data_IF_641217913980
#
_entry.id   IF_641217913980
#
_cell.length_a   1.000
_cell.length_b   1.000
_cell.length_c   1.000
_cell.angle_alpha   90.00
_cell.angle_beta   90.00
_cell.angle_gamma   90.00
#
_symmetry.space_group_name_H-M   'P 1'
#
loop_
_entity.id
_entity.type
_entity.pdbx_description
1 polymer ?
#
# COMPACT_ATOMS: atom_id res chain seq x y z
N UNK A 1 32.34 52.09 12.55
CA UNK A 1 30.72 51.86 12.32
C UNK A 1 30.45 51.09 11.21
N UNK A 2 30.09 49.86 11.90
CA UNK A 2 29.66 48.81 11.52
C UNK A 2 29.87 48.04 9.75
N UNK A 3 30.38 46.85 9.60
CA UNK A 3 30.83 46.64 8.69
C UNK A 3 29.66 45.85 8.25
N UNK A 4 28.35 45.93 6.65
CA UNK A 4 27.45 44.80 6.57
C UNK A 4 28.07 43.97 6.17
N UNK A 5 27.76 42.82 7.13
CA UNK A 5 28.03 41.08 7.19
C UNK A 5 26.99 40.93 5.58
N UNK A 6 27.57 40.38 4.63
CA UNK A 6 26.59 39.44 3.69
C UNK A 6 26.24 37.97 4.23
N UNK A 7 25.02 38.05 3.81
CA UNK A 7 24.22 36.66 4.16
C UNK A 7 24.86 36.24 3.13
N UNK A 8 25.20 34.79 3.68
CA UNK A 8 26.29 33.84 2.32
C UNK A 8 25.36 32.87 2.48
N UNK A 9 24.77 32.99 1.09
CA UNK A 9 23.80 31.95 0.76
C UNK A 9 25.03 30.40 0.82
N UNK A 10 24.14 29.58 1.95
CA UNK A 10 24.92 28.58 1.86
C UNK A 10 25.49 27.08 0.97
N UNK A 11 26.14 27.00 0.73
CA UNK A 11 26.71 26.57 -0.78
C UNK A 11 26.29 25.20 -0.67
N UNK A 12 25.47 24.35 -1.71
CA UNK A 12 24.44 23.32 -1.27
C UNK A 12 24.97 21.96 -2.71
N UNK A 13 25.37 21.08 -2.37
CA UNK A 13 25.73 19.87 -3.07
C UNK A 13 24.25 18.73 -3.13
N UNK A 14 24.33 18.50 -4.39
CA UNK A 14 23.71 17.24 -4.28
C UNK A 14 24.42 15.72 -4.81
N UNK A 15 23.93 14.90 -3.63
CA UNK A 15 25.47 13.49 -4.18
C UNK A 15 24.43 12.03 -4.43
N UNK A 16 24.43 12.11 -5.90
CA UNK A 16 23.81 10.84 -6.07
C UNK A 16 24.53 9.37 -6.10
N UNK A 17 23.89 8.99 -4.98
CA UNK A 17 24.59 7.39 -4.73
C UNK A 17 23.69 6.29 -5.28
N UNK A 18 25.03 5.71 -5.84
CA UNK A 18 24.62 4.05 -6.30
C UNK A 18 25.25 2.85 -5.76
N UNK A 19 25.01 1.69 -6.60
CA UNK A 19 25.49 0.50 -5.70
C UNK A 19 27.12 0.72 -5.85
N UNK A 20 27.35 1.22 -7.32
CA UNK A 20 28.61 0.52 -7.97
C UNK A 20 28.53 -1.07 -8.85
N UNK A 21 29.31 -1.29 -9.79
CA UNK A 21 28.82 -2.55 -9.92
C UNK A 21 30.52 -3.00 -10.62
N UNK A 22 31.26 -4.36 -10.57
CA UNK A 22 32.87 -4.78 -10.60
C UNK A 22 32.68 -4.39 -12.81
N UNK A 23 31.64 -4.36 -13.05
CA UNK A 23 31.49 -3.81 -14.80
C UNK A 23 31.53 -2.38 -14.84
N UNK A 24 32.73 -1.99 -15.43
CA UNK A 24 33.32 -0.64 -15.05
C UNK A 24 32.00 0.55 -16.48
N UNK A 25 31.46 -0.31 -17.24
CA UNK A 25 30.14 0.20 -18.30
C UNK A 25 28.93 0.39 -17.15
N UNK A 26 28.64 -0.22 -16.05
CA UNK A 26 27.41 0.08 -15.73
C UNK A 26 27.85 1.31 -14.81
N UNK A 27 29.09 1.50 -14.35
CA UNK A 27 28.58 2.63 -13.55
C UNK A 27 28.89 4.18 -14.27
N UNK A 28 29.36 4.05 -15.47
CA UNK A 28 28.86 5.13 -16.71
C UNK A 28 27.25 5.44 -16.34
N UNK A 29 27.25 4.85 -16.37
CA UNK A 29 25.47 5.50 -16.12
C UNK A 29 24.89 6.08 -15.19
N UNK A 30 25.48 5.88 -14.16
CA UNK A 30 25.14 6.52 -12.69
C UNK A 30 25.81 8.00 -13.10
N UNK A 31 27.36 8.12 -13.51
CA UNK A 31 27.46 9.54 -13.83
C UNK A 31 26.67 10.48 -14.97
N UNK A 32 26.23 9.78 -16.09
CA UNK A 32 25.71 10.50 -16.79
C UNK A 32 24.69 10.85 -15.95
N UNK A 33 23.87 10.10 -15.37
CA UNK A 33 22.57 10.20 -14.38
C UNK A 33 22.83 11.45 -13.89
N UNK A 34 24.08 11.77 -12.75
CA UNK A 34 24.28 12.74 -12.12
C UNK A 34 24.44 13.98 -13.19
N UNK A 35 25.46 13.89 -14.14
CA UNK A 35 25.15 14.82 -15.10
C UNK A 35 24.03 15.68 -15.84
N UNK A 36 22.89 14.86 -16.08
CA UNK A 36 21.64 15.25 -16.27
C UNK A 36 21.10 15.59 -15.40
N UNK A 37 21.23 15.19 -14.06
CA UNK A 37 20.86 15.70 -12.91
C UNK A 37 20.81 17.50 -12.38
N UNK A 38 22.19 17.59 -12.94
CA UNK A 38 23.03 18.98 -12.74
C UNK A 38 22.09 19.61 -13.72
N UNK A 39 22.20 19.39 -14.98
CA UNK A 39 21.55 20.00 -15.94
C UNK A 39 20.23 20.69 -15.75
N UNK A 40 19.40 19.61 -15.18
CA UNK A 40 17.87 19.86 -15.80
C UNK A 40 17.19 19.63 -14.46
N UNK A 41 17.79 19.76 -13.27
CA UNK A 41 17.74 20.27 -11.47
C UNK A 41 18.36 21.47 -11.66
N UNK A 42 18.93 22.09 -12.39
CA UNK A 42 19.71 23.03 -12.25
C UNK A 42 21.25 23.68 -10.95
N UNK A 43 21.09 22.44 -10.72
CA UNK A 43 21.76 22.43 -9.31
C UNK A 43 23.72 22.28 -10.17
N UNK A 44 24.30 23.32 -8.71
CA UNK A 44 25.66 23.98 -9.26
C UNK A 44 26.67 22.84 -9.40
N UNK A 45 26.77 22.31 -8.16
CA UNK A 45 27.38 21.44 -7.87
C UNK A 45 26.54 19.78 -7.40
N UNK A 46 27.23 19.09 -8.27
CA UNK A 46 26.25 17.31 -8.27
C UNK A 46 27.36 16.24 -8.60
N UNK A 47 27.49 15.14 -7.57
CA UNK A 47 28.57 14.50 -7.53
C UNK A 47 27.95 12.72 -6.95
N UNK A 48 28.44 12.14 -7.88
CA UNK A 48 28.36 10.75 -8.12
C UNK A 48 29.22 10.11 -7.29
N UNK A 49 28.26 9.22 -6.23
CA UNK A 49 29.17 8.55 -5.52
C UNK A 49 28.67 6.51 -5.37
N UNK A 50 29.04 5.81 -5.05
CA UNK A 50 29.06 4.57 -4.63
C UNK A 50 29.27 3.73 -3.60
N UNK A 51 28.63 2.61 -3.12
CA UNK A 51 28.37 2.08 -1.78
C UNK A 51 29.25 1.24 -2.64
N UNK A 52 29.63 0.43 -3.35
CA UNK A 52 30.62 -0.59 -3.52
C UNK A 52 31.05 -1.12 -5.14
N UNK A 53 32.25 -1.69 -4.84
CA UNK A 53 32.80 -2.15 -6.36
C UNK A 53 33.53 -0.68 -7.53
N UNK A 54 33.24 0.36 -6.78
CA UNK A 54 33.77 2.01 -7.66
C UNK A 54 34.27 3.42 -6.37
N UNK A 55 34.74 4.29 -7.27
CA UNK A 55 35.41 5.23 -6.78
C UNK A 55 34.31 6.55 -6.92
N UNK A 56 34.25 7.53 -6.95
CA UNK A 56 34.61 7.97 -5.27
C UNK A 56 33.74 6.88 -4.35
N UNK A 57 33.98 6.80 -3.57
CA UNK A 57 32.81 6.03 -2.22
C UNK A 57 32.13 7.08 -1.50
N UNK A 58 30.98 7.04 -0.76
CA UNK A 58 30.35 7.64 0.17
C UNK A 58 31.12 8.66 0.77
N UNK A 59 32.39 8.36 1.52
CA UNK A 59 33.17 9.20 2.50
C UNK A 59 34.07 9.82 1.53
N UNK A 60 34.71 9.21 0.30
CA UNK A 60 35.33 10.04 -0.50
C UNK A 60 34.73 11.45 -1.23
N UNK A 61 33.39 11.24 -1.57
CA UNK A 61 32.72 11.72 -2.44
C UNK A 61 32.23 12.93 -1.13
N UNK A 62 32.14 12.90 0.04
CA UNK A 62 31.79 13.87 0.67
C UNK A 62 33.24 14.73 1.14
N UNK A 63 34.55 13.71 1.42
CA UNK A 63 35.48 14.54 1.56
C UNK A 63 35.68 15.83 0.18
N UNK A 64 35.67 15.42 -0.94
CA UNK A 64 35.64 15.66 -2.39
C UNK A 64 34.22 17.70 -1.99
N UNK A 65 33.58 17.00 -1.60
CA UNK A 65 32.32 18.29 -1.78
C UNK A 65 32.84 19.08 -0.45
N UNK A 66 33.32 18.81 0.86
CA UNK A 66 34.10 19.07 1.80
C UNK A 66 35.15 20.24 1.58
N UNK A 67 35.98 19.92 0.55
CA UNK A 67 37.20 20.52 -0.02
C UNK A 67 36.54 21.36 -0.54
N UNK A 68 35.65 21.37 -0.96
CA UNK A 68 34.86 22.37 -2.40
C UNK A 68 34.29 23.34 -0.91
N UNK A 69 34.32 23.87 -0.18
CA UNK A 69 33.41 24.45 0.58
C UNK A 69 32.11 24.33 1.01
N UNK A 70 31.52 23.32 0.42
CA UNK A 70 30.22 23.02 0.43
C UNK A 70 29.71 23.03 1.95
N UNK A 71 28.90 23.44 2.44
CA UNK A 71 28.26 24.08 3.88
C UNK A 71 26.84 22.80 3.88
N UNK A 72 25.96 21.82 2.85
CA UNK A 72 25.07 21.51 2.71
C UNK A 72 25.45 20.26 1.50
N UNK A 73 25.02 19.23 1.98
CA UNK A 73 24.69 17.80 0.99
C UNK A 73 23.19 17.79 1.25
N UNK A 74 22.88 17.31 -0.08
CA UNK A 74 21.77 16.45 -0.45
C UNK A 74 22.14 15.32 -1.07
N UNK A 75 21.97 14.42 -0.18
CA UNK A 75 22.25 12.61 -0.76
C UNK A 75 21.20 12.23 -1.52
N UNK A 76 21.04 11.76 -2.51
CA UNK A 76 19.95 11.09 -2.74
C UNK A 76 20.45 9.27 -3.56
N UNK A 77 19.73 8.52 -2.88
CA UNK A 77 20.01 7.53 -3.34
C UNK A 77 19.35 6.99 -4.33
N UNK A 78 20.17 6.74 -5.41
CA UNK A 78 19.67 5.98 -7.12
C UNK A 78 19.38 4.66 -7.16
N UNK A 79 18.19 3.78 -6.19
CA UNK A 79 17.84 2.93 -6.05
C UNK A 79 16.81 2.78 -6.26
N UNK A 80 15.96 1.66 -6.74
CA UNK A 80 14.54 1.32 -7.23
C UNK A 80 14.19 0.48 -6.12
N UNK A 81 14.99 -0.14 -5.49
CA UNK A 81 14.38 -0.81 -4.07
C UNK A 81 15.24 -0.13 -2.89
N UNK A 82 15.00 -0.10 -1.79
CA UNK A 82 16.09 -0.41 -0.65
C UNK A 82 16.34 -1.85 0.03
N UNK A 83 17.80 -2.27 -0.41
CA UNK A 83 17.83 -3.28 0.24
C UNK A 83 17.93 -3.46 1.65
N UNK A 84 18.18 -4.08 2.39
CA UNK A 84 18.29 -4.79 3.73
C UNK A 84 19.56 -3.70 4.18
N UNK A 85 20.60 -3.99 3.22
CA UNK A 85 22.17 -3.06 3.22
C UNK A 85 22.31 -2.22 3.29
N UNK A 86 21.00 -0.86 2.58
CA UNK A 86 21.20 0.10 2.23
C UNK A 86 20.53 1.74 2.83
N UNK A 87 19.46 0.38 3.61
CA UNK A 87 18.76 1.22 4.96
C UNK A 87 19.76 1.16 6.23
N UNK A 88 20.90 0.65 6.34
CA UNK A 88 21.57 0.38 7.47
C UNK A 88 23.16 1.47 7.11
N UNK A 89 23.84 0.86 5.64
CA UNK A 89 25.40 1.37 5.62
C UNK A 89 24.80 3.15 5.15
N UNK A 90 23.89 3.84 4.69
CA UNK A 90 23.73 4.73 4.54
C UNK A 90 24.08 5.80 5.49
N UNK A 91 23.00 5.37 6.76
CA UNK A 91 22.79 6.36 7.50
C UNK A 91 24.71 5.74 8.35
N UNK A 92 24.81 4.96 8.77
CA UNK A 92 26.09 4.41 9.43
C UNK A 92 27.19 5.16 9.05
N UNK A 93 26.92 5.43 7.47
CA UNK A 93 28.43 6.51 6.47
C UNK A 93 28.28 7.42 7.12
N UNK A 94 26.97 8.54 7.17
CA UNK A 94 26.62 9.13 7.00
C UNK A 94 27.15 9.52 8.58
N UNK A 95 26.89 9.11 9.80
CA UNK A 95 27.55 9.03 10.59
C UNK A 95 28.82 9.06 11.24
N UNK A 96 29.80 8.21 10.14
CA UNK A 96 31.24 8.43 10.31
C UNK A 96 31.54 9.38 9.74
N UNK A 97 30.81 10.62 8.60
CA UNK A 97 31.32 11.46 8.21
C UNK A 97 31.06 12.34 9.07
N UNK A 98 30.11 12.41 9.65
CA UNK A 98 29.22 13.69 10.50
C UNK A 98 30.58 13.62 11.63
N UNK A 99 30.96 12.67 12.41
CA UNK A 99 31.97 12.61 13.01
C UNK A 99 33.58 14.26 12.49
N UNK A 100 33.82 12.89 11.06
CA UNK A 100 34.94 14.40 10.42
C UNK A 100 34.39 15.54 10.06
N UNK A 101 33.40 15.75 9.82
CA UNK A 101 32.47 17.42 9.39
C UNK A 101 31.47 17.78 10.31
N UNK A 102 31.29 18.08 11.35
CA UNK A 102 30.80 18.44 12.11
C UNK A 102 30.07 19.80 11.86
N UNK A 103 30.53 20.51 11.19
CA UNK A 103 29.57 21.87 10.37
C UNK A 103 28.84 21.56 9.05
N UNK A 104 29.04 20.16 8.64
CA UNK A 104 28.89 20.13 7.19
C UNK A 104 27.04 19.35 7.76
N UNK A 105 25.89 20.19 6.86
CA UNK A 105 25.03 19.73 6.87
C UNK A 105 24.36 18.59 5.69
N UNK A 106 24.33 17.36 6.51
CA UNK A 106 24.02 16.29 5.36
C UNK A 106 22.45 15.61 5.49
N UNK A 107 21.70 16.17 4.76
CA UNK A 107 20.38 15.40 4.46
C UNK A 107 20.16 14.40 3.74
N UNK A 108 19.62 13.35 3.86
CA UNK A 108 19.03 12.17 3.10
C UNK A 108 17.66 12.47 2.07
N UNK A 109 17.92 12.63 1.03
CA UNK A 109 16.78 12.26 0.31
C UNK A 109 15.72 11.12 0.04
N UNK A 110 14.50 11.05 -0.48
CA UNK A 110 14.18 9.59 -0.76
C UNK A 110 14.70 9.05 -1.99
N UNK A 111 14.81 7.59 -1.87
CA UNK A 111 15.73 6.79 -2.82
C UNK A 111 15.05 6.95 -4.44
N UNK A 112 15.11 6.65 -5.36
CA UNK A 112 14.78 6.82 -6.53
C UNK A 112 12.70 6.20 -6.33
N UNK A 113 13.04 5.02 -6.08
CA UNK A 113 12.05 4.29 -5.55
C UNK A 113 10.77 4.04 -6.86
N UNK A 114 9.43 3.76 -6.15
CA UNK A 114 8.90 3.39 -7.63
C UNK A 114 8.25 5.49 -7.75
N UNK A 115 8.06 5.28 -9.03
CA UNK A 115 7.32 6.54 -9.51
C UNK A 115 7.11 6.47 -11.22
N UNK A 116 5.52 6.80 -11.26
CA UNK A 116 4.78 6.51 -12.11
C UNK A 116 5.52 7.11 -13.67
N UNK A 117 6.12 8.14 -13.86
CA UNK A 117 7.37 8.17 -14.78
C UNK A 117 8.25 6.98 -15.23
N UNK A 118 8.79 6.16 -14.14
CA UNK A 118 9.42 4.93 -14.29
C UNK A 118 8.19 3.84 -14.98
N UNK A 119 7.43 4.11 -14.72
CA UNK A 119 6.33 3.21 -15.60
C UNK A 119 6.28 3.59 -17.17
N UNK A 120 6.16 4.82 -17.36
CA UNK A 120 5.95 5.35 -18.74
C UNK A 120 7.35 5.33 -19.42
N UNK A 121 8.51 5.34 -18.97
CA UNK A 121 9.82 4.67 -19.43
C UNK A 121 9.95 3.11 -19.81
N UNK A 122 9.38 2.32 -18.81
CA UNK A 122 9.07 0.99 -19.16
C UNK A 122 7.97 0.74 -20.26
N UNK A 123 6.86 1.45 -20.22
CA UNK A 123 5.98 0.86 -21.38
C UNK A 123 6.60 1.38 -22.61
N UNK A 124 7.18 2.82 -22.21
CA UNK A 124 8.08 2.81 -23.78
C UNK A 124 9.21 1.73 -24.26
N UNK A 125 10.08 1.07 -23.46
CA UNK A 125 10.74 0.68 -23.63
C UNK A 125 10.28 -0.55 -23.91
N UNK A 126 8.71 -1.43 -23.75
CA UNK A 126 8.06 -2.25 -24.42
C UNK A 126 7.80 -2.21 -25.87
N UNK A 127 6.83 -0.76 -25.84
CA UNK A 127 6.38 -0.90 -27.18
C UNK A 127 7.47 -0.70 -28.02
N UNK A 128 8.85 -0.33 -27.60
CA UNK A 128 10.11 -0.11 -28.71
C UNK A 128 10.45 -1.46 -28.99
N UNK A 129 10.39 -2.56 -28.45
CA UNK A 129 10.68 -4.33 -28.80
C UNK A 129 9.45 -4.67 -29.53
N UNK A 130 7.88 -3.97 -29.15
CA UNK A 130 7.07 -4.41 -30.47
C UNK A 130 7.15 -3.42 -31.70
N UNK A 131 7.88 -3.08 -32.45
CA UNK A 131 8.26 -2.30 -32.99
C UNK A 131 7.52 -0.85 -33.26
N UNK A 132 6.93 -0.49 -31.90
CA UNK A 132 5.89 0.90 -31.90
C UNK A 132 7.45 2.23 -31.79
N UNK A 133 6.98 3.03 -33.05
CA UNK A 133 7.62 4.05 -32.18
C UNK A 133 6.74 5.06 -31.52
N UNK A 134 6.85 4.83 -30.31
CA UNK A 134 6.53 6.20 -29.37
C UNK A 134 7.57 7.87 -30.10
N UNK A 135 6.43 8.80 -30.15
CA UNK A 135 6.83 9.89 -30.61
C UNK A 135 6.44 10.72 -28.90
N UNK A 136 7.51 11.29 -28.40
CA UNK A 136 7.76 11.97 -27.37
C UNK A 136 6.38 12.93 -27.54
N UNK A 137 4.96 13.19 -27.40
CA UNK A 137 4.55 13.84 -27.15
C UNK A 137 4.26 14.84 -26.03
N UNK A 138 5.16 15.96 -26.07
CA UNK A 138 5.10 17.08 -25.12
C UNK A 138 3.63 17.22 -24.86
N UNK A 139 3.87 17.66 -23.30
CA UNK A 139 2.30 17.92 -22.52
C UNK A 139 1.23 18.16 -23.13
N UNK A 140 0.32 16.90 -22.90
CA UNK A 140 -0.74 16.42 -22.99
C UNK A 140 -1.61 17.07 -21.50
N UNK A 141 -2.52 17.72 -21.11
CA UNK A 141 -3.23 18.14 -20.62
C UNK A 141 -3.91 17.02 -19.56
N UNK A 142 -3.55 17.85 -18.25
CA UNK A 142 -4.41 17.58 -17.43
C UNK A 142 -5.66 16.98 -17.96
N UNK A 143 -6.03 15.42 -17.30
CA UNK A 143 -7.65 14.71 -17.27
C UNK A 143 -7.81 15.25 -15.83
N UNK A 144 -7.95 15.79 -15.69
CA UNK A 144 -8.73 15.86 -13.72
C UNK A 144 -9.74 14.81 -13.53
N UNK A 145 -8.59 13.74 -13.04
CA UNK A 145 -9.71 12.90 -12.60
C UNK A 145 -9.27 13.38 -10.92
N UNK A 146 -10.31 14.78 -10.63
CA UNK A 146 -10.34 15.26 -9.23
C UNK A 146 -10.66 13.87 -8.38
N UNK A 147 -9.97 12.74 -7.54
CA UNK A 147 -9.78 12.07 -6.63
C UNK A 147 -8.70 13.18 -5.70
N UNK A 148 -8.99 13.35 -4.13
CA UNK A 148 -8.67 14.35 -3.38
C UNK A 148 -7.17 13.37 -3.42
N UNK A 149 -5.92 14.51 -3.68
CA UNK A 149 -4.91 13.80 -2.85
C UNK A 149 -4.84 12.95 -1.71
N UNK A 150 -4.72 11.98 -1.82
CA UNK A 150 -4.46 10.76 -0.36
C UNK A 150 -3.58 11.66 0.85
N UNK A 151 -3.80 11.73 1.71
CA UNK A 151 -3.48 12.75 3.38
C UNK A 151 -2.87 11.67 3.61
N UNK A 152 -2.87 10.64 3.64
CA UNK A 152 -2.59 9.56 4.09
C UNK A 152 -1.07 9.36 4.22
N UNK A 153 -0.56 9.52 5.59
CA UNK A 153 0.89 9.20 5.74
C UNK A 153 1.03 8.23 5.90
N UNK A 154 1.91 7.16 5.60
CA UNK A 154 2.41 5.55 5.93
C UNK A 154 2.79 5.76 7.51
N UNK A 155 1.90 4.60 7.92
CA UNK A 155 2.16 4.14 9.42
C UNK A 155 3.18 4.38 9.96
N UNK A 156 3.44 4.62 11.27
CA UNK A 156 4.83 5.31 11.57
C UNK A 156 5.12 3.63 12.02
N UNK A 157 6.84 3.58 12.07
CA UNK A 157 7.54 2.12 12.01
C UNK A 157 7.16 1.32 13.15
N UNK A 158 6.19 1.48 13.95
CA UNK A 158 5.57 0.76 15.24
C UNK A 158 4.58 0.56 15.06
N UNK A 159 4.22 -0.27 13.31
CA UNK A 159 2.97 -1.14 13.21
C UNK A 159 2.40 -2.30 14.21
N UNK A 160 3.21 -2.89 15.14
CA UNK A 160 3.27 -4.01 15.79
C UNK A 160 3.61 -3.46 17.54
N UNK A 161 3.30 -2.36 17.74
CA UNK A 161 3.94 -1.90 19.11
C UNK A 161 2.47 -2.40 19.86
N UNK A 162 2.94 -3.49 21.03
CA UNK A 162 2.39 -3.97 21.92
C UNK A 162 2.00 -5.48 21.41
N UNK A 163 2.75 -6.26 20.53
CA UNK A 163 2.20 -7.62 20.21
C UNK A 163 2.70 -8.39 21.44
N UNK A 164 2.56 -9.37 21.46
CA UNK A 164 3.15 -10.64 22.39
C UNK A 164 4.61 -11.18 21.57
N UNK A 165 5.71 -11.40 22.29
CA UNK A 165 6.82 -11.58 21.97
C UNK A 165 7.16 -13.28 21.17
N UNK A 166 6.02 -13.68 20.93
CA UNK A 166 5.65 -14.81 19.97
C UNK A 166 5.25 -14.53 18.93
N UNK A 167 4.14 -13.77 18.71
CA UNK A 167 3.39 -12.58 17.62
C UNK A 167 4.88 -11.97 16.83
N UNK A 168 5.37 -11.26 17.61
CA UNK A 168 6.80 -10.44 17.21
C UNK A 168 7.50 -11.43 16.14
N UNK A 169 8.11 -12.40 17.28
CA UNK A 169 8.90 -13.45 16.61
C UNK A 169 8.85 -14.33 15.14
N UNK A 170 7.43 -14.17 15.49
CA UNK A 170 6.31 -15.08 14.30
C UNK A 170 6.92 -13.73 12.74
N UNK A 171 6.10 -12.57 13.04
CA UNK A 171 6.66 -11.63 11.76
C UNK A 171 7.73 -11.35 11.62
N UNK A 172 8.79 -11.93 12.34
CA UNK A 172 10.40 -11.73 12.21
C UNK A 172 11.01 -13.11 11.36
N UNK A 173 10.43 -14.18 11.70
CA UNK A 173 10.45 -15.18 10.82
C UNK A 173 10.11 -15.16 9.33
N UNK A 174 8.59 -14.72 9.26
CA UNK A 174 7.87 -14.59 8.11
C UNK A 174 8.73 -13.24 6.98
N UNK A 175 9.50 -12.42 7.48
CA UNK A 175 10.08 -11.10 7.19
C UNK A 175 11.05 -11.74 6.63
N UNK A 176 12.06 -12.76 7.34
CA UNK A 176 13.27 -13.23 6.92
C UNK A 176 12.89 -14.08 5.10
N UNK A 177 11.85 -14.74 5.26
CA UNK A 177 11.26 -15.50 3.96
C UNK A 177 10.33 -14.81 2.85
N UNK A 178 9.54 -13.96 3.04
CA UNK A 178 9.29 -12.76 2.60
C UNK A 178 9.97 -11.51 1.78
N UNK A 179 9.67 -12.21 0.43
CA UNK A 179 9.93 -10.72 -0.10
C UNK A 179 9.07 -9.25 -0.29
N UNK A 180 9.55 -8.59 1.14
CA UNK A 180 8.30 -7.37 0.96
C UNK A 180 8.75 -6.41 0.28
N UNK A 181 9.59 -6.69 -0.97
CA UNK A 181 9.58 -5.64 -1.71
C UNK A 181 8.76 -5.42 -2.70
N UNK A 182 7.93 -6.15 -2.66
CA UNK A 182 7.19 -6.41 -4.08
C UNK A 182 5.65 -6.05 -3.28
N UNK A 183 5.52 -5.27 -1.90
CA UNK A 183 4.52 -4.43 -1.50
C UNK A 183 4.20 -3.67 -0.86
N UNK A 184 3.64 -2.55 -1.42
CA UNK A 184 4.06 -1.62 -0.36
C UNK A 184 3.44 -1.46 1.28
N UNK A 185 3.59 -0.42 1.87
CA UNK A 185 3.78 -0.45 3.48
C UNK A 185 2.29 -0.43 3.65
N UNK A 186 0.92 -0.73 2.85
CA UNK A 186 0.10 -0.91 3.25
C UNK A 186 -0.77 -2.42 2.95
N UNK A 187 -0.13 -2.79 2.25
CA UNK A 187 -0.34 -4.06 1.53
C UNK A 187 0.48 -5.04 2.36
N UNK A 188 1.78 -4.84 2.72
CA UNK A 188 2.65 -5.79 3.28
C UNK A 188 2.36 -6.14 5.27
N UNK A 189 1.93 -5.56 5.77
CA UNK A 189 0.76 -5.44 6.77
C UNK A 189 -0.41 -6.55 6.62
N UNK A 190 -1.03 -6.75 5.42
CA UNK A 190 -2.19 -7.43 5.11
C UNK A 190 -1.34 -8.60 5.15
N UNK A 191 -0.55 -8.76 3.73
CA UNK A 191 -0.01 -9.84 3.52
C UNK A 191 0.93 -10.73 4.65
N UNK A 192 1.46 -10.41 5.64
CA UNK A 192 2.76 -10.43 6.79
C UNK A 192 1.28 -11.61 7.15
N UNK A 193 0.00 -10.51 7.49
CA UNK A 193 -0.72 -11.24 8.23
C UNK A 193 -1.78 -12.47 7.59
N UNK A 194 -1.48 -12.40 6.94
CA UNK A 194 -1.87 -13.62 5.85
C UNK A 194 -1.26 -14.80 6.19
N UNK A 195 0.07 -14.60 6.26
CA UNK A 195 0.63 -16.06 6.30
C UNK A 195 0.96 -16.38 6.91
N UNK A 196 1.19 -15.11 8.16
CA UNK A 196 1.00 -15.40 9.98
C UNK A 196 -0.31 -16.49 10.34
N UNK A 197 -1.33 -16.20 9.88
CA UNK A 197 -2.69 -16.89 10.25
C UNK A 197 -2.68 -18.37 9.38
N UNK A 198 -2.21 -18.47 8.38
CA UNK A 198 -1.96 -19.74 7.59
C UNK A 198 -0.74 -20.30 7.57
N UNK A 199 0.40 -19.77 8.14
CA UNK A 199 1.44 -20.35 7.37
C UNK A 199 1.92 -20.71 6.30
N UNK A 200 1.17 -20.02 5.51
CA UNK A 200 1.19 -20.30 3.78
C UNK A 200 1.90 -19.18 2.87
N UNK A 201 3.29 -19.13 2.95
CA UNK A 201 3.28 -18.25 1.82
C UNK A 201 3.16 -17.83 0.12
N UNK A 202 2.24 -18.59 -0.15
CA UNK A 202 1.39 -18.19 -1.74
C UNK A 202 0.80 -17.34 -1.47
N UNK A 203 0.25 -17.11 -0.51
CA UNK A 203 -0.83 -15.80 -0.52
C UNK A 203 -0.49 -14.65 -0.61
N UNK A 204 0.92 -14.98 -0.67
CA UNK A 204 1.96 -13.34 -1.02
C UNK A 204 1.45 -13.56 -2.68
N UNK A 205 1.63 -14.38 -3.37
CA UNK A 205 1.80 -14.83 -4.59
C UNK A 205 0.08 -14.68 -5.14
N UNK A 206 -0.88 -14.85 -4.52
CA UNK A 206 -2.76 -14.69 -4.60
C UNK A 206 -3.47 -14.18 -4.34
N UNK A 207 -2.75 -13.33 -3.29
CA UNK A 207 -3.58 -12.16 -3.06
C UNK A 207 -3.96 -11.17 -3.76
N UNK A 208 -5.01 -10.59 -4.01
CA UNK A 208 -5.02 -9.27 -4.95
C UNK A 208 -5.75 -8.36 -4.23
N UNK A 209 -5.31 -7.03 -4.69
CA UNK A 209 -6.37 -5.47 -4.78
C UNK A 209 -6.62 -4.82 -5.23
N UNK A 210 -7.52 -4.56 -5.13
CA UNK A 210 -8.62 -3.59 -6.56
C UNK A 210 -8.98 -2.61 -6.51
N UNK A 211 -8.85 -1.50 -7.11
CA UNK A 211 -9.55 -0.19 -7.22
C UNK A 211 -9.45 0.55 -5.56
N UNK A 212 -8.42 0.48 -5.42
CA UNK A 212 -8.18 1.33 -3.69
C UNK A 212 -8.41 0.80 -2.84
N UNK A 213 -8.55 -0.39 -2.68
CA UNK A 213 -9.15 -1.43 -1.56
C UNK A 213 -8.88 -1.07 -0.43
N UNK A 214 -7.36 -0.97 -0.03
CA UNK A 214 -7.15 -0.74 1.12
C UNK A 214 -7.46 0.78 2.61
N UNK A 215 -7.36 1.82 1.25
CA UNK A 215 -7.39 2.72 1.18
C UNK A 215 -8.88 3.24 2.38
N UNK A 216 -9.81 2.65 0.87
CA UNK A 216 -11.14 2.91 1.24
C UNK A 216 -11.79 1.81 2.10
N UNK A 217 -11.06 0.96 2.55
CA UNK A 217 -11.66 0.26 3.59
C UNK A 217 -11.13 0.61 5.29
N UNK A 218 -9.89 1.27 5.36
CA UNK A 218 -9.36 2.16 6.30
C UNK A 218 -10.30 3.32 6.42
N UNK A 219 -10.84 4.23 5.01
CA UNK A 219 -11.43 5.49 5.44
C UNK A 219 -12.92 5.00 5.87
N UNK A 220 -13.57 3.74 5.48
CA UNK A 220 -14.74 3.02 5.45
C UNK A 220 -14.84 2.86 6.97
N UNK A 221 -14.06 2.24 7.47
CA UNK A 221 -13.54 1.99 9.08
C UNK A 221 -13.47 3.23 10.04
N UNK A 222 -12.87 3.93 9.29
CA UNK A 222 -12.70 5.15 10.34
C UNK A 222 -13.95 5.98 10.59
N UNK A 223 -15.09 5.48 9.56
CA UNK A 223 -16.26 6.57 9.02
C UNK A 223 -17.25 5.67 10.15
N UNK A 224 -17.10 4.71 10.67
CA UNK A 224 -17.96 3.62 11.11
C UNK A 224 -18.46 2.81 10.59
N UNK A 225 -18.14 2.34 9.15
CA UNK A 225 -18.72 1.50 8.87
C UNK A 225 -18.95 0.37 9.20
N UNK A 226 -20.30 -0.42 9.25
CA UNK A 226 -20.47 -1.89 9.43
C UNK A 226 -19.60 -2.60 8.85
N UNK A 227 -19.46 -4.22 9.17
CA UNK A 227 -18.78 -5.16 8.50
C UNK A 227 -20.05 -6.56 8.19
N UNK A 228 -20.34 -6.39 7.33
CA UNK A 228 -20.97 -7.58 6.99
C UNK A 228 -20.35 -8.76 6.33
N UNK A 229 -20.53 -10.09 7.32
CA UNK A 229 -19.90 -11.12 7.06
C UNK A 229 -20.70 -12.39 6.78
N UNK A 230 -20.66 -13.18 5.59
CA UNK A 230 -21.14 -14.88 4.88
C UNK A 230 -21.59 -15.63 6.27
N UNK A 231 -20.43 -15.53 7.11
CA UNK A 231 -20.65 -16.83 8.18
C UNK A 231 -20.28 -16.59 9.80
N UNK A 232 -21.02 -16.84 10.72
CA UNK A 232 -20.89 -16.67 11.98
C UNK A 232 -19.37 -16.31 12.48
N UNK A 233 -18.73 -17.90 12.06
CA UNK A 233 -17.02 -17.60 12.26
C UNK A 233 -15.98 -16.17 11.77
N UNK A 234 -16.87 -15.67 10.56
CA UNK A 234 -16.03 -14.30 10.12
C UNK A 234 -16.50 -13.75 11.67
N UNK A 235 -17.70 -12.95 11.72
CA UNK A 235 -18.15 -12.30 12.33
C UNK A 235 -17.54 -12.40 14.17
N UNK A 236 -17.51 -13.37 14.71
CA UNK A 236 -16.48 -13.92 15.88
C UNK A 236 -15.32 -13.45 16.11
N UNK A 237 -14.07 -13.79 14.90
CA UNK A 237 -13.37 -13.88 14.48
C UNK A 237 -12.46 -12.29 14.39
N UNK A 238 -13.80 -11.42 13.85
CA UNK A 238 -13.46 -10.15 13.55
C UNK A 238 -13.55 -9.60 15.25
N UNK A 239 -12.43 -8.48 15.30
CA UNK A 239 -12.03 -7.56 16.75
C UNK A 239 -12.86 -6.49 17.29
N UNK A 240 -14.06 -7.08 17.79
CA UNK A 240 -14.86 -6.30 18.38
C UNK A 240 -14.40 -4.73 19.07
N UNK A 241 -13.01 -5.05 20.08
CA UNK A 241 -12.71 -3.94 20.75
C UNK A 241 -11.99 -3.17 19.53
N UNK A 242 -11.58 -3.52 18.49
CA UNK A 242 -10.94 -2.16 17.39
C UNK A 242 -12.22 -1.56 16.91
N UNK A 243 -12.89 -2.27 16.51
CA UNK A 243 -13.77 -1.95 15.53
C UNK A 243 -15.31 -0.99 16.35
N UNK A 244 -15.70 -1.29 17.19
CA UNK A 244 -16.12 -0.65 18.05
C UNK A 244 -15.62 0.75 18.78
N UNK A 245 -14.15 1.05 18.48
CA UNK A 245 -13.67 2.31 18.38
C UNK A 245 -13.94 3.09 17.52
N UNK A 246 -14.72 2.64 16.50
CA UNK A 246 -14.58 3.51 15.20
C UNK A 246 -16.12 3.22 15.25
N UNK A 247 -17.54 2.76 15.97
CA UNK A 247 -18.63 3.06 16.14
C UNK A 247 -19.18 1.88 15.11
N UNK A 248 -17.97 1.51 14.31
CA UNK A 248 -18.71 -0.04 13.68
C UNK A 248 -19.41 -1.43 14.44
N UNK A 249 -20.08 -2.51 13.68
CA UNK A 249 -20.41 -3.58 14.38
C UNK A 249 -20.03 -4.18 12.65
N UNK A 250 -19.80 -5.44 13.82
CA UNK A 250 -19.40 -6.81 12.89
C UNK A 250 -21.23 -7.41 13.00
N UNK A 251 -21.58 -8.38 11.67
CA UNK A 251 -23.22 -8.71 11.43
C UNK A 251 -23.20 -9.70 10.48
N UNK A 252 -23.58 -10.47 10.97
CA UNK A 252 -23.92 -11.96 10.16
C UNK A 252 -25.64 -12.50 10.20
N UNK A 253 -26.08 -12.27 9.46
CA UNK A 253 -27.48 -12.59 9.25
C UNK A 253 -27.85 -14.19 8.95
N UNK A 254 -26.81 -15.06 8.85
CA UNK A 254 -27.06 -16.58 8.22
C UNK A 254 -28.00 -17.01 9.10
N UNK A 255 -27.86 -16.79 10.46
CA UNK A 255 -28.09 -18.20 11.45
C UNK A 255 -30.07 -17.46 11.62
N UNK A 256 -30.00 -16.05 11.29
CA UNK A 256 -31.31 -15.45 11.67
C UNK A 256 -32.86 -16.46 11.39
N UNK A 257 -33.85 -16.69 11.53
CA UNK A 257 -34.80 -17.88 11.49
C UNK A 257 -35.70 -17.80 9.83
N UNK A 258 -35.76 -16.26 9.75
CA UNK A 258 -36.82 -15.69 8.15
C UNK A 258 -35.48 -16.13 7.30
N UNK A 259 -34.60 -16.04 7.55
CA UNK A 259 -33.43 -16.03 6.32
C UNK A 259 -33.34 -17.75 5.93
N UNK A 260 -33.50 -19.01 7.10
CA UNK A 260 -33.34 -20.20 6.49
C UNK A 260 -35.11 -20.43 5.39
N UNK A 261 -36.11 -19.74 6.15
CA UNK A 261 -36.87 -20.04 5.04
C UNK A 261 -37.26 -19.21 4.07
N UNK A 262 -36.96 -17.90 3.78
CA UNK A 262 -36.55 -17.24 2.77
C UNK A 262 -35.95 -17.78 1.65
N UNK A 263 -34.70 -18.66 2.19
CA UNK A 263 -33.54 -19.60 1.05
C UNK A 263 -34.33 -20.74 0.40
N UNK A 264 -35.66 -21.49 1.36
CA UNK A 264 -36.14 -22.50 0.77
C UNK A 264 -37.07 -22.14 -0.07
N UNK A 265 -37.77 -21.13 0.53
CA UNK A 265 -38.78 -20.51 -0.62
C UNK A 265 -38.43 -19.98 -1.93
N UNK A 266 -37.32 -18.88 -2.17
CA UNK A 266 -36.51 -18.39 -3.32
C UNK A 266 -35.26 -19.38 -3.91
N UNK A 267 -35.70 -20.76 -3.84
CA UNK A 267 -34.49 -21.31 -4.57
C UNK A 267 -33.16 -21.41 -4.02
N UNK A 268 -32.74 -20.88 -2.95
CA UNK A 268 -30.82 -20.10 -2.96
C UNK A 268 -30.59 -20.74 -1.62
N UNK A 269 -28.67 -20.13 -1.59
CA UNK A 269 -28.37 -21.10 -0.57
C UNK A 269 -28.74 -19.69 0.93
N UNK A 270 -28.65 -20.38 1.37
CA UNK A 270 -28.93 -19.52 3.30
C UNK A 270 -27.66 -18.32 3.14
N UNK A 271 -26.70 -18.47 2.37
CA UNK A 271 -25.61 -17.47 2.92
C UNK A 271 -26.07 -16.58 1.32
N UNK A 272 -26.46 -16.69 0.44
CA UNK A 272 -27.00 -15.73 -0.23
C UNK A 272 -28.16 -15.27 -0.45
N UNK A 273 -29.41 -15.67 1.32
CA UNK A 273 -30.46 -14.82 1.33
C UNK A 273 -29.96 -14.38 2.17
N UNK A 274 -28.94 -14.11 3.31
CA UNK A 274 -28.36 -13.49 4.39
C UNK A 274 -27.75 -12.41 3.66
N UNK A 275 -27.27 -12.46 2.52
CA UNK A 275 -26.76 -11.60 1.74
C UNK A 275 -27.74 -10.24 1.24
N UNK A 276 -28.78 -10.79 0.72
CA UNK A 276 -29.99 -9.77 0.48
C UNK A 276 -30.64 -9.37 1.49
N UNK A 277 -30.70 -9.90 2.36
CA UNK A 277 -31.47 -9.32 3.81
C UNK A 277 -30.65 -8.46 4.51
N UNK A 278 -29.09 -8.86 4.61
CA UNK A 278 -28.64 -7.43 4.94
C UNK A 278 -28.42 -6.30 4.54
N UNK A 279 -28.29 -6.48 3.28
CA UNK A 279 -28.37 -4.83 2.19
C UNK A 279 -30.00 -4.20 2.50
N UNK A 280 -31.09 -5.42 2.63
CA UNK A 280 -32.59 -4.57 2.69
C UNK A 280 -32.87 -4.08 4.34
N UNK A 281 -32.67 -4.68 5.68
CA UNK A 281 -32.75 -4.28 6.87
C UNK A 281 -32.09 -3.34 6.99
N UNK A 282 -30.75 -2.78 6.35
CA UNK A 282 -29.66 -1.34 6.53
C UNK A 282 -30.61 -0.64 5.94
N UNK A 283 -31.46 -0.64 4.81
CA UNK A 283 -31.18 0.70 4.03
C UNK A 283 -30.29 0.96 3.11
N UNK A 284 -29.55 0.00 2.79
CA UNK A 284 -28.12 -0.19 1.83
C UNK A 284 -28.62 -0.95 0.49
N UNK A 285 -30.07 -1.42 0.42
CA UNK A 285 -31.11 -1.70 -0.53
C UNK A 285 -31.95 -0.51 -1.38
N UNK A 286 -31.09 0.34 -2.43
CA UNK A 286 -31.72 1.28 -3.21
C UNK A 286 -32.96 0.50 -4.49
N UNK A 287 -34.09 1.22 -4.09
CA UNK A 287 -34.87 0.57 -5.84
C UNK A 287 -34.42 1.33 -6.86
N UNK A 288 -34.01 2.44 -6.65
CA UNK A 288 -33.79 3.21 -7.80
C UNK A 288 -32.33 2.25 -8.67
N UNK A 289 -33.27 2.38 -9.89
CA UNK A 289 -32.03 2.18 -11.08
C UNK A 289 -31.17 3.09 -11.19
N UNK A 290 -30.74 3.30 -10.30
CA UNK A 290 -29.47 4.55 -10.31
C UNK A 290 -28.40 4.08 -11.15
N UNK A 291 -28.02 3.67 -12.25
CA UNK A 291 -26.78 3.45 -13.21
C UNK A 291 -25.33 3.95 -12.39
N UNK A 292 -25.26 4.46 -11.54
CA UNK A 292 -24.06 5.78 -11.07
C UNK A 292 -23.79 5.08 -9.58
N UNK A 293 -24.42 4.35 -8.79
CA UNK A 293 -24.56 4.17 -7.19
C UNK A 293 -22.83 4.05 -6.92
N UNK A 294 -23.23 5.14 -5.83
CA UNK A 294 -21.44 5.28 -5.42
C UNK A 294 -21.60 5.05 -4.25
N UNK A 295 -20.44 4.30 -3.26
CA UNK A 295 -20.59 3.86 -1.99
C UNK A 295 -20.66 5.66 -0.80
N UNK A 296 -21.67 5.25 0.26
CA UNK A 296 -22.25 6.78 0.89
C UNK A 296 -21.16 5.85 2.00
N UNK A 297 -20.74 7.39 2.25
CA UNK A 297 -19.96 6.96 3.62
C UNK A 297 -20.55 6.37 4.76
N UNK A 298 -21.75 5.71 4.36
CA UNK A 298 -21.99 4.65 5.29
C UNK A 298 -22.62 3.43 5.02
N UNK A 299 -22.12 2.66 3.85
CA UNK A 299 -21.79 1.73 3.23
C UNK A 299 -20.71 0.67 3.61
N UNK A 300 -21.75 -0.20 3.98
CA UNK A 300 -20.67 -0.99 4.99
C UNK A 300 -19.30 -2.26 3.89
N UNK A 301 -18.60 -2.34 4.84
CA UNK A 301 -17.44 -3.62 4.13
C UNK A 301 -18.27 -4.88 3.96
N UNK A 302 -18.11 -5.48 2.83
CA UNK A 302 -18.75 -6.76 3.47
C UNK A 302 -17.43 -8.09 3.21
N UNK A 303 -17.11 -9.13 4.20
CA UNK A 303 -16.41 -9.85 3.78
C UNK A 303 -16.92 -11.36 3.98
N UNK A 304 -16.95 -12.07 2.71
CA UNK A 304 -16.77 -13.51 1.97
C UNK A 304 -15.68 -14.44 2.43
N UNK A 305 -16.14 -14.98 3.33
CA UNK A 305 -14.60 -15.59 3.88
C UNK A 305 -15.25 -17.65 3.96
N UNK A 306 -16.43 -17.89 3.57
CA UNK A 306 -16.63 -19.33 3.27
C UNK A 306 -17.85 -19.60 2.34
N UNK A 307 -18.52 -18.73 1.81
CA UNK A 307 -19.48 -19.00 0.89
C UNK A 307 -19.22 -18.30 -0.76
N UNK A 308 -18.92 -19.51 -1.49
CA UNK A 308 -19.22 -18.56 -3.26
C UNK A 308 -20.35 -18.15 -3.26
N UNK A 309 -21.58 -18.79 -3.06
CA UNK A 309 -22.85 -18.26 -3.52
C UNK A 309 -23.10 -17.24 -2.84
N UNK A 310 -22.48 -16.55 -1.68
CA UNK A 310 -22.86 -15.41 -1.29
C UNK A 310 -21.91 -14.36 -1.89
N UNK A 311 -20.78 -14.56 -2.38
CA UNK A 311 -19.72 -13.50 -3.07
C UNK A 311 -20.99 -13.48 -4.43
N UNK A 312 -21.11 -14.68 -5.25
CA UNK A 312 -21.89 -14.33 -6.33
C UNK A 312 -23.46 -13.52 -6.35
N UNK A 313 -24.23 -13.80 -5.27
CA UNK A 313 -24.94 -12.98 -5.00
C UNK A 313 -25.07 -11.36 -4.65
N UNK A 314 -23.68 -11.02 -3.94
CA UNK A 314 -23.32 -9.86 -3.92
C UNK A 314 -23.30 -8.97 -5.19
N UNK A 315 -22.53 -10.05 -6.09
CA UNK A 315 -22.24 -9.28 -6.82
C UNK A 315 -23.38 -9.01 -8.35
N UNK A 316 -23.88 -9.82 -8.28
CA UNK A 316 -25.27 -9.84 -8.92
C UNK A 316 -25.58 -8.58 -8.18
N UNK A 317 -26.23 -8.75 -7.27
CA UNK A 317 -27.23 -7.41 -6.26
C UNK A 317 -26.02 -5.77 -6.64
N UNK A 318 -24.82 -5.83 -6.69
CA UNK A 318 -24.03 -4.70 -7.15
C UNK A 318 -23.91 -4.69 -8.78
N UNK A 319 -24.28 -5.50 -9.97
CA UNK A 319 -24.38 -5.08 -11.12
C UNK A 319 -25.92 -4.72 -11.24
N UNK A 320 -26.82 -5.03 -10.24
CA UNK A 320 -27.58 -4.37 -10.23
C UNK A 320 -28.86 -3.20 -9.52
N UNK A 321 -27.31 -2.73 -9.69
CA UNK A 321 -27.18 -1.43 -8.60
C UNK A 321 -28.24 -1.23 -7.22
N UNK A 322 -28.39 -2.45 -6.35
CA UNK A 322 -29.12 -2.69 -5.59
C UNK A 322 -28.40 -3.07 -4.29
N UNK A 323 -26.92 -2.75 -4.53
CA UNK A 323 -25.54 -2.95 -3.36
C UNK A 323 -24.33 -1.76 -3.97
N UNK A 324 -23.98 -1.25 -2.89
CA UNK A 324 -22.40 -0.47 -3.21
C UNK A 324 -21.76 -0.60 -1.93
N UNK A 325 -21.32 -1.78 -1.42
CA UNK A 325 -20.49 -1.75 -0.44
C UNK A 325 -18.98 -0.99 -0.75
N UNK A 326 -19.17 -0.24 0.38
CA UNK A 326 -17.54 0.61 0.92
C UNK A 326 -16.10 -0.53 0.06
N UNK A 327 -16.26 -1.63 0.74
CA UNK A 327 -15.14 -2.63 0.27
C UNK A 327 -15.52 -3.91 -0.01
N UNK A 328 -15.64 -5.09 -0.82
CA UNK A 328 -15.59 -6.36 -0.27
C UNK A 328 -14.35 -7.06 -0.12
N UNK A 329 -14.24 -7.86 0.59
CA UNK A 329 -13.09 -8.53 1.18
C UNK A 329 -13.59 -10.37 0.41
N UNK A 330 -13.30 -10.47 -0.90
CA UNK A 330 -14.00 -11.77 -1.22
C UNK A 330 -12.82 -12.64 -1.45
N UNK A 331 -12.80 -13.56 -0.18
CA UNK A 331 -12.33 -14.62 -0.26
C UNK A 331 -12.82 -15.68 0.03
N UNK A 332 -13.81 -16.58 -0.49
CA UNK A 332 -14.10 -17.68 0.40
C UNK A 332 -13.37 -18.96 -0.78
N UNK A 333 -13.42 -20.04 0.18
CA UNK A 333 -12.78 -21.27 0.30
C UNK A 333 -13.20 -22.51 -0.59
N UNK A 334 -12.76 -22.96 -1.51
CA UNK A 334 -13.71 -24.08 -2.29
C UNK A 334 -13.10 -24.60 -3.09
N UNK A 335 -13.77 -25.92 -3.95
CA UNK A 335 -13.49 -26.24 -5.48
C UNK A 335 -14.82 -26.34 -5.66
N UNK A 336 -15.80 -25.99 -5.52
CA UNK A 336 -16.88 -25.68 -6.70
C UNK A 336 -17.36 -24.13 -5.99
N UNK A 337 -17.23 -22.96 -7.55
CA UNK A 337 -17.81 -21.72 -7.59
C UNK A 337 -16.30 -20.80 -6.81
N UNK A 338 -15.85 -21.25 -5.91
CA UNK A 338 -15.20 -20.44 -5.47
C UNK A 338 -14.10 -19.36 -5.79
N UNK A 339 -13.49 -20.34 -6.81
CA UNK A 339 -12.34 -19.52 -8.04
C UNK A 339 -13.21 -18.38 -8.95
N UNK A 340 -13.83 -19.07 -9.14
CA UNK A 340 -14.83 -18.18 -10.65
C UNK A 340 -15.99 -17.13 -9.81
N UNK A 341 -16.19 -17.25 -8.21
CA UNK A 341 -16.91 -16.10 -7.51
C UNK A 341 -15.53 -15.01 -7.41
N UNK A 342 -14.47 -15.63 -7.39
CA UNK A 342 -13.85 -14.53 -7.26
C UNK A 342 -12.94 -13.60 -8.20
N UNK A 343 -13.17 -14.39 -9.68
CA UNK A 343 -12.81 -14.00 -10.94
C UNK A 343 -13.66 -13.12 -11.11
N UNK A 344 -15.17 -13.14 -10.73
CA UNK A 344 -16.23 -12.40 -11.32
C UNK A 344 -16.26 -10.99 -10.16
N UNK A 345 -15.66 -11.16 -9.21
CA UNK A 345 -15.45 -9.85 -8.22
C UNK A 345 -14.54 -9.12 -8.91
N UNK A 346 -13.33 -9.51 -9.28
CA UNK A 346 -12.21 -8.86 -9.96
C UNK A 346 -12.42 -8.41 -11.22
N UNK A 347 -13.42 -8.62 -11.97
CA UNK A 347 -13.95 -8.03 -13.20
C UNK A 347 -15.00 -6.66 -12.54
N UNK A 348 -15.18 -6.73 -11.61
CA UNK A 348 -15.77 -5.02 -10.94
C UNK A 348 -15.62 -3.83 -11.04
N UNK A 349 -15.84 -2.79 -11.17
CA UNK A 349 -15.30 -1.42 -10.82
C UNK A 349 -15.76 -0.94 -9.56
N UNK A 350 -15.42 -1.83 -8.39
CA UNK A 350 -15.50 -2.02 -7.10
C UNK A 350 -14.03 -2.33 -6.34
N UNK A 351 -13.93 -1.47 -5.52
CA UNK A 351 -12.90 -1.75 -4.13
C UNK A 351 -12.90 -3.44 -3.58
N UNK A 352 -11.89 -3.82 -3.88
CA UNK A 352 -12.00 -5.76 -3.13
C UNK A 352 -10.87 -5.92 -2.85
N UNK A 353 -10.18 -6.50 -2.22
CA UNK A 353 -9.63 -7.94 -1.49
C UNK A 353 -10.00 -9.28 -1.82
N UNK A 354 -9.48 -10.00 -2.80
CA UNK A 354 -9.52 -11.41 -2.97
C UNK A 354 -8.35 -12.24 -2.90
N UNK A 355 -8.26 -13.52 -3.50
CA UNK A 355 -7.44 -14.59 -3.05
C UNK A 355 -7.50 -15.35 -3.93
N UNK A 356 -6.98 -15.63 -5.24
CA UNK A 356 -6.85 -15.59 -6.59
C UNK A 356 -6.78 -17.50 -6.28
N UNK A 357 -7.63 -18.54 -7.03
CA UNK A 357 -7.51 -19.87 -7.23
C UNK A 357 -8.68 -20.23 -5.77
N UNK A 358 -8.35 -21.40 -5.79
CA UNK A 358 -9.29 -22.35 -4.79
C UNK A 358 -8.71 -21.95 -3.38
N UNK A 359 -7.47 -21.30 -2.74
CA UNK A 359 -7.47 -20.81 -0.98
C UNK A 359 -8.45 -19.40 -0.77
N UNK A 360 -8.54 -19.85 0.48
CA UNK A 360 -9.31 -18.05 0.82
C UNK A 360 -9.55 -18.90 2.42
N UNK A 361 -10.85 -18.75 2.74
CA UNK A 361 -11.12 -19.01 4.33
C UNK A 361 -11.83 -17.96 5.47
N UNK A 362 -12.26 -18.33 5.94
CA UNK A 362 -12.89 -18.02 7.54
C UNK A 362 -11.73 -17.02 7.96
N UNK A 363 -10.95 -17.81 7.89
CA UNK A 363 -9.67 -17.27 8.47
C UNK A 363 -9.01 -15.86 7.64
N UNK A 364 -8.70 -16.11 6.76
CA UNK A 364 -8.40 -15.83 5.63
C UNK A 364 -9.41 -14.05 5.70
N UNK A 365 -10.61 -14.14 5.57
CA UNK A 365 -11.53 -13.22 5.57
C UNK A 365 -10.93 -12.50 7.17
N UNK A 366 -11.15 -12.91 8.28
CA UNK A 366 -10.39 -12.53 9.27
C UNK A 366 -9.28 -11.29 9.59
N UNK A 367 -8.45 -12.51 9.14
CA UNK A 367 -7.33 -11.66 8.59
C UNK A 367 -6.98 -10.09 8.17
N UNK A 368 -7.41 -10.35 7.03
CA UNK A 368 -7.85 -9.58 6.24
C UNK A 368 -8.44 -8.20 6.75
N UNK A 369 -9.34 -8.30 7.65
CA UNK A 369 -10.79 -7.28 8.20
C UNK A 369 -9.65 -7.16 9.50
N UNK A 370 -9.02 -7.74 10.06
CA UNK A 370 -8.34 -7.56 11.68
C UNK A 370 -7.49 -6.72 10.96
N UNK A 371 -6.41 -6.78 9.76
CA UNK A 371 -5.22 -5.96 9.51
C UNK A 371 -5.58 -4.58 8.84
N UNK A 372 -7.21 -4.28 8.75
CA UNK A 372 -7.63 -3.13 7.95
C UNK A 372 -7.65 -2.08 9.38
N UNK A 373 -8.35 -3.34 10.31
CA UNK A 373 -8.35 -2.33 11.59
C UNK A 373 -7.64 -1.68 12.54
N UNK A 374 -6.35 -2.47 12.37
CA UNK A 374 -5.12 -2.28 12.92
C UNK A 374 -4.88 -0.63 12.11
N UNK A 375 -4.50 -1.06 10.64
CA UNK A 375 -3.89 0.22 9.91
C UNK A 375 -4.77 1.00 9.93
N UNK A 376 -6.42 1.20 10.39
CA UNK A 376 -7.36 2.26 10.67
C UNK A 376 -6.95 3.14 11.95
N UNK A 377 -6.51 2.07 12.98
CA UNK A 377 -6.25 2.46 14.26
C UNK A 377 -4.82 3.48 14.47
N UNK A 378 -3.64 2.63 13.43
CA UNK A 378 -2.48 3.61 13.12
C UNK A 378 -2.66 5.03 12.71
N UNK A 379 -3.72 5.14 11.57
CA UNK A 379 -4.25 6.26 11.29
C UNK A 379 -4.72 7.28 11.71
N UNK A 380 -5.57 6.52 13.36
CA UNK A 380 -6.46 7.46 14.16
C UNK A 380 -4.93 7.70 15.11
N UNK A 381 -3.82 7.40 15.47
CA UNK A 381 -3.20 7.77 16.51
C UNK A 381 -1.98 8.70 16.07
N UNK A 382 -1.83 9.08 14.44
CA UNK A 382 -1.31 10.05 13.61
C UNK A 382 -1.96 10.96 13.57
N UNK A 383 -3.36 11.29 14.21
CA UNK A 383 -4.05 12.26 13.97
C UNK A 383 -4.08 13.18 15.54
N UNK A 384 -3.96 12.57 16.37
CA UNK A 384 -3.91 12.77 17.44
C UNK A 384 -2.76 13.47 18.14
N UNK A 385 -1.77 13.45 17.12
CA UNK A 385 -0.39 14.61 17.74
C UNK A 385 -1.07 15.69 16.28
N UNK A 386 -1.88 16.44 17.25
CA UNK A 386 -1.62 17.91 16.77
C UNK A 386 -0.44 18.56 17.66
N UNK A 387 -0.07 19.25 16.37
CA UNK A 387 1.19 20.59 17.07
C UNK A 387 0.33 21.60 18.17
N UNK A 388 0.38 21.63 19.44
CA UNK A 388 0.13 23.02 19.91
C UNK A 388 0.85 23.81 19.51
N UNK A 389 0.06 25.26 19.50
CA UNK A 389 1.41 26.08 18.45
C UNK A 389 2.13 26.97 19.40
#
# INVERSE_FOLDING_TARGET
MTRITHNASRTTAVLILGHGSPVPKANETLREIAHAVKIKGGYDIVQPAFLQFEHPNFAEAVDILAQQGVQKIIVHPYFLYMGAHVTKDIPFEIGTVKKKYQNLEIILASHLGYHEKLVDVAVERIGEAMGQRFEVRGERQKHGNNYPASSLQPPASNFFAGQHPIEAESFRLISEQLDESRFDAFELPIVKRLIHTTADFEYADLVRFGNGAIETGIDAISKGADIITDVRMVEVGISRERLNKFGGKARCFVADEDVAQYAKEAGITKTAAAMQKAFEVRGWRHEAFASNLQPSPSSPIVAVGNAPTALLELIKMIKAGQAAPALVVGVPVGFVDAEESKEELMKLNIPYISIKGKKGGSTVAVAIVNALLMLAEGKAVNRDRVPCP
#
